data_IF_721410809953
#
_entry.id   IF_721410809953
#
_cell.length_a   1.000
_cell.length_b   1.000
_cell.length_c   1.000
_cell.angle_alpha   90.00
_cell.angle_beta   90.00
_cell.angle_gamma   90.00
#
_symmetry.space_group_name_H-M   'P 1'
#
loop_
_entity.id
_entity.type
_entity.pdbx_description
1 polymer ?
#
# COMPACT_ATOMS: atom_id res chain seq x y z
N UNK A 1 -12.17 17.46 5.82
CA UNK A 1 -12.17 16.00 6.08
C UNK A 1 -13.41 15.20 6.15
N UNK A 2 -12.98 14.11 5.53
CA UNK A 2 -13.97 13.41 5.64
C UNK A 2 -13.60 11.97 6.37
N UNK A 3 -14.23 11.17 6.99
CA UNK A 3 -13.71 10.06 8.13
C UNK A 3 -14.71 9.14 7.60
N UNK A 4 -14.48 7.50 7.58
CA UNK A 4 -14.88 6.65 7.18
C UNK A 4 -15.00 5.55 8.88
N UNK A 5 -16.00 5.62 9.83
CA UNK A 5 -16.20 4.97 11.02
C UNK A 5 -17.35 3.77 10.75
N UNK A 6 -16.70 2.46 11.00
CA UNK A 6 -17.61 1.34 11.04
C UNK A 6 -17.93 0.85 12.23
N UNK A 7 -19.06 0.38 12.54
CA UNK A 7 -19.35 -0.09 14.06
C UNK A 7 -19.93 -1.66 13.64
N UNK A 8 -19.18 -2.75 14.76
CA UNK A 8 -20.00 -3.95 14.63
C UNK A 8 -21.09 -3.79 15.37
N UNK A 9 -21.93 -4.17 14.62
CA UNK A 9 -23.51 -4.26 14.90
C UNK A 9 -23.62 -5.56 15.41
N UNK A 10 -23.11 -7.18 14.83
CA UNK A 10 -23.09 -8.23 15.05
C UNK A 10 -22.00 -8.98 14.88
N UNK A 11 -21.61 -9.94 15.66
CA UNK A 11 -20.76 -11.03 14.93
C UNK A 11 -21.00 -11.27 13.58
N UNK A 12 -21.37 -10.47 12.60
CA UNK A 12 -21.38 -10.52 10.98
C UNK A 12 -21.87 -9.79 10.33
N UNK A 13 -22.02 -8.47 11.15
CA UNK A 13 -22.61 -7.59 10.43
C UNK A 13 -22.24 -6.27 10.87
N UNK A 14 -21.60 -5.40 10.23
CA UNK A 14 -21.16 -4.41 10.24
C UNK A 14 -21.82 -2.93 9.59
N UNK A 15 -22.12 -1.53 10.27
CA UNK A 15 -22.05 -0.41 9.64
C UNK A 15 -21.54 0.50 9.55
N UNK A 16 -21.15 1.31 8.39
CA UNK A 16 -20.57 1.74 7.65
C UNK A 16 -21.18 3.55 7.88
N UNK A 17 -20.62 4.52 8.16
CA UNK A 17 -21.15 6.10 8.02
C UNK A 17 -19.85 6.53 7.43
N UNK A 18 -19.78 7.27 6.38
CA UNK A 18 -18.84 8.47 5.64
C UNK A 18 -19.32 9.65 6.31
N UNK A 19 -18.46 10.51 7.18
CA UNK A 19 -18.75 11.64 7.88
C UNK A 19 -17.81 12.78 7.11
N UNK A 20 -18.75 13.76 6.38
CA UNK A 20 -17.61 15.25 6.15
C UNK A 20 -18.41 15.90 6.91
N UNK A 21 -17.46 17.19 7.16
CA UNK A 21 -17.66 18.71 7.91
C UNK A 21 -19.04 18.70 7.09
N UNK A 22 -18.63 18.96 5.84
CA UNK A 22 -20.31 19.46 5.16
C UNK A 22 -21.67 18.93 4.77
N UNK A 23 -21.42 17.86 5.91
CA UNK A 23 -22.52 17.34 7.16
C UNK A 23 -23.31 16.15 5.95
N UNK A 24 -22.97 16.08 4.65
CA UNK A 24 -23.14 14.71 3.39
C UNK A 24 -22.52 13.56 4.59
N UNK A 25 -23.58 13.26 5.40
CA UNK A 25 -23.31 11.65 5.92
C UNK A 25 -24.23 10.44 4.65
N UNK A 26 -23.21 9.50 4.54
CA UNK A 26 -23.39 8.28 3.83
C UNK A 26 -23.83 7.21 4.95
N UNK A 27 -24.99 6.81 4.96
CA UNK A 27 -25.02 5.39 5.72
C UNK A 27 -24.94 3.98 5.24
N UNK A 28 -24.26 2.77 5.53
CA UNK A 28 -24.28 1.55 4.35
C UNK A 28 -24.52 0.77 5.50
N UNK A 29 -25.30 0.28 5.96
CA UNK A 29 -26.21 -0.31 7.34
C UNK A 29 -25.62 -1.79 7.06
N UNK A 30 -25.39 -2.01 6.04
CA UNK A 30 -25.14 -4.19 6.93
C UNK A 30 -24.23 -4.28 5.59
N UNK A 31 -22.84 -4.13 5.93
CA UNK A 31 -22.06 -4.56 4.87
C UNK A 31 -21.49 -6.39 6.02
N UNK A 32 -21.09 -7.51 4.78
CA UNK A 32 -20.70 -8.71 5.42
C UNK A 32 -19.13 -8.20 6.48
N UNK A 33 -19.03 -8.86 7.25
CA UNK A 33 -16.80 -9.00 7.99
C UNK A 33 -16.03 -9.50 7.41
N UNK A 34 -16.70 -10.36 6.08
CA UNK A 34 -15.82 -10.97 4.94
C UNK A 34 -15.25 -9.76 4.04
N UNK A 35 -16.35 -8.63 3.77
CA UNK A 35 -15.50 -7.64 2.78
C UNK A 35 -15.08 -6.70 3.85
N UNK A 36 -14.74 -6.45 4.85
CA UNK A 36 -14.31 -5.61 5.51
C UNK A 36 -12.70 -5.20 5.25
N UNK A 37 -12.13 -6.10 4.67
CA UNK A 37 -10.73 -5.82 3.99
C UNK A 37 -10.56 -5.17 3.07
N UNK A 38 -12.09 -5.07 2.03
CA UNK A 38 -12.23 -3.68 0.34
C UNK A 38 -12.13 -2.74 1.17
N UNK A 39 -13.39 -2.60 2.78
CA UNK A 39 -13.75 -1.45 2.71
C UNK A 39 -12.54 0.05 3.04
N UNK A 40 -12.59 1.01 2.86
CA UNK A 40 -11.70 1.80 3.48
C UNK A 40 -12.17 2.22 4.59
N UNK A 41 -11.94 2.06 6.05
CA UNK A 41 -12.08 2.01 6.94
C UNK A 41 -10.88 3.22 7.83
N UNK A 42 -11.21 3.81 8.10
CA UNK A 42 -10.77 4.76 9.30
C UNK A 42 -10.76 4.59 11.07
N UNK A 43 -11.87 3.78 11.13
CA UNK A 43 -11.90 3.75 12.37
C UNK A 43 -13.04 2.88 12.64
N UNK A 44 -12.53 1.34 13.61
CA UNK A 44 -13.33 0.59 13.60
C UNK A 44 -14.12 0.63 14.97
N UNK A 45 -15.68 0.91 15.46
CA UNK A 45 -16.03 0.75 16.78
C UNK A 45 -16.48 -0.80 17.16
N UNK A 46 -16.47 -1.54 18.18
CA UNK A 46 -17.21 -2.89 18.90
C UNK A 46 -17.75 -2.57 19.98
N UNK A 47 -18.49 -3.49 20.18
CA UNK A 47 -19.26 -3.57 21.52
C UNK A 47 -18.73 -4.78 22.19
N UNK A 48 -18.29 -4.78 23.75
CA UNK A 48 -17.58 -5.68 24.24
C UNK A 48 -18.87 -6.71 24.38
N UNK A 49 -20.12 -6.99 24.58
CA UNK A 49 -21.24 -8.21 24.65
C UNK A 49 -20.86 -8.87 23.07
N UNK A 50 -20.67 -8.51 21.89
CA UNK A 50 -20.41 -8.88 20.68
C UNK A 50 -19.55 -10.27 20.52
N UNK A 51 -18.11 -9.79 21.53
CA UNK A 51 -16.82 -10.44 21.18
C UNK A 51 -16.86 -11.64 21.70
N UNK A 52 -16.75 -12.39 20.27
CA UNK A 52 -16.23 -13.83 20.43
C UNK A 52 -14.87 -14.13 20.20
N UNK A 53 -14.22 -15.58 20.65
CA UNK A 53 -12.96 -15.94 20.11
C UNK A 53 -12.62 -15.31 19.26
N UNK A 54 -13.57 -15.91 17.32
CA UNK A 54 -13.16 -15.37 16.72
C UNK A 54 -12.90 -14.10 16.08
N UNK A 55 -13.97 -13.20 16.56
CA UNK A 55 -13.80 -12.06 16.38
C UNK A 55 -12.96 -11.75 16.51
N UNK A 56 -12.39 -11.82 17.93
CA UNK A 56 -11.24 -11.12 18.25
C UNK A 56 -9.89 -11.58 17.67
N UNK A 57 -9.89 -12.69 17.23
CA UNK A 57 -9.11 -13.03 16.34
C UNK A 57 -8.83 -12.37 14.88
N UNK A 58 -10.08 -12.20 14.63
CA UNK A 58 -10.02 -11.16 12.99
C UNK A 58 -9.73 -9.91 13.33
N UNK A 59 -10.24 -8.97 14.47
CA UNK A 59 -10.09 -7.61 15.01
C UNK A 59 -8.74 -7.61 15.00
N UNK A 60 -7.85 -8.37 16.13
CA UNK A 60 -6.31 -8.63 15.97
C UNK A 60 -5.55 -8.47 14.61
N UNK A 61 -6.12 -9.16 13.57
CA UNK A 61 -5.71 -9.24 11.92
C UNK A 61 -5.78 -7.36 11.93
N UNK A 62 -7.05 -7.00 11.88
CA UNK A 62 -7.36 -5.73 11.33
C UNK A 62 -6.48 -4.15 11.66
N UNK A 63 -6.43 -4.36 13.39
CA UNK A 63 -5.80 -3.43 14.23
C UNK A 63 -4.74 -3.05 13.25
N UNK A 64 -3.69 -4.49 12.14
CA UNK A 64 -2.47 -3.09 12.00
C UNK A 64 -2.93 -2.23 10.78
N UNK A 65 -4.34 -2.25 10.37
CA UNK A 65 -4.81 -1.26 9.06
C UNK A 65 -5.62 -0.30 9.81
N UNK A 66 -6.08 -0.13 11.18
CA UNK A 66 -6.57 1.30 11.26
C UNK A 66 -7.37 0.96 12.74
N UNK A 67 -7.43 2.05 13.95
CA UNK A 67 -7.62 1.87 15.17
C UNK A 67 -8.82 1.14 15.15
N UNK A 68 -8.89 0.26 16.45
CA UNK A 68 -10.18 -0.35 16.50
C UNK A 68 -10.64 -0.12 18.51
N UNK A 69 -11.66 0.19 18.38
CA UNK A 69 -12.25 1.12 19.94
C UNK A 69 -12.93 0.03 20.32
N UNK A 70 -13.31 -0.20 21.82
CA UNK A 70 -14.02 -0.95 22.40
C UNK A 70 -14.97 0.53 22.39
N UNK A 71 -16.24 0.11 22.12
CA UNK A 71 -17.42 1.61 22.52
C UNK A 71 -18.03 1.25 23.67
N UNK A 72 -17.66 0.25 24.57
CA UNK A 72 -18.43 -0.16 25.71
C UNK A 72 -17.01 0.46 26.70
N UNK A 73 -16.01 0.62 26.56
CA UNK A 73 -14.71 0.50 27.48
C UNK A 73 -14.39 2.23 28.01
N UNK A 74 -14.85 2.21 29.15
CA UNK A 74 -13.73 3.35 29.69
C UNK A 74 -14.44 4.75 29.58
N UNK A 75 -13.54 5.51 28.20
CA UNK A 75 -13.79 7.10 28.27
C UNK A 75 -14.75 6.99 27.04
N UNK A 76 -15.45 5.59 26.49
CA UNK A 76 -16.22 5.87 25.15
C UNK A 76 -17.54 4.89 25.47
N UNK A 77 -18.77 5.26 25.89
CA UNK A 77 -19.83 4.81 25.84
C UNK A 77 -20.57 4.88 24.45
N UNK A 78 -20.60 4.09 23.87
CA UNK A 78 -21.14 4.84 22.54
C UNK A 78 -22.43 3.36 22.20
N UNK A 79 -22.98 3.38 22.56
CA UNK A 79 -24.48 2.19 22.18
C UNK A 79 -24.65 2.25 20.42
N UNK A 80 -24.45 1.30 19.75
CA UNK A 80 -24.95 1.54 18.25
C UNK A 80 -25.79 2.09 18.06
N UNK A 81 -26.88 2.12 18.63
CA UNK A 81 -28.38 3.47 18.31
C UNK A 81 -27.77 5.23 18.93
N UNK A 82 -26.81 4.90 19.81
CA UNK A 82 -26.58 6.76 19.48
C UNK A 82 -25.14 6.69 18.75
N UNK A 83 -24.45 5.92 18.04
CA UNK A 83 -23.60 6.09 16.81
C UNK A 83 -24.29 6.44 15.79
N UNK A 84 -25.45 5.87 15.30
CA UNK A 84 -26.40 6.32 14.05
C UNK A 84 -26.51 8.10 14.03
N UNK A 85 -26.80 8.48 15.09
CA UNK A 85 -27.49 9.65 15.50
C UNK A 85 -26.31 10.54 15.79
N UNK A 86 -24.95 10.47 16.16
CA UNK A 86 -23.63 11.13 16.43
C UNK A 86 -23.25 11.86 15.13
N UNK A 87 -23.12 13.65 15.56
CA UNK A 87 -22.77 13.82 14.24
C UNK A 87 -21.21 13.50 14.00
N UNK A 88 -20.90 14.16 12.76
CA UNK A 88 -19.21 14.86 12.71
C UNK A 88 -18.36 15.47 14.32
N UNK A 89 -19.18 16.45 14.50
CA UNK A 89 -18.40 17.20 15.74
C UNK A 89 -18.06 16.59 16.77
N UNK A 90 -19.05 15.56 17.01
CA UNK A 90 -18.60 14.68 18.10
C UNK A 90 -18.15 13.39 18.59
N UNK A 91 -17.85 13.13 17.10
CA UNK A 91 -17.14 12.03 16.35
C UNK A 91 -15.80 12.15 16.41
N UNK A 92 -15.30 13.52 16.16
CA UNK A 92 -13.88 14.01 14.96
C UNK A 92 -12.93 13.82 16.43
N UNK A 93 -13.70 14.02 17.85
CA UNK A 93 -12.10 14.41 18.54
C UNK A 93 -11.75 12.88 19.17
N UNK A 94 -13.18 11.86 19.41
CA UNK A 94 -13.11 10.48 19.56
C UNK A 94 -11.77 9.86 18.22
N UNK A 95 -11.93 10.12 17.30
CA UNK A 95 -11.20 9.64 16.35
C UNK A 95 -9.68 10.37 15.94
N UNK A 96 -9.41 11.35 16.43
CA UNK A 96 -8.46 11.80 16.59
C UNK A 96 -7.79 11.33 17.69
N UNK A 97 -8.26 11.00 19.06
CA UNK A 97 -7.89 10.93 19.79
C UNK A 97 -6.87 9.58 19.87
N UNK A 98 -7.33 8.71 19.29
CA UNK A 98 -8.00 7.13 18.69
C UNK A 98 -6.71 6.75 17.53
N UNK A 99 -7.29 7.83 16.72
CA UNK A 99 -6.14 7.63 15.47
C UNK A 99 -4.95 8.14 15.76
N UNK A 100 -4.72 9.34 16.06
CA UNK A 100 -3.28 9.61 16.88
C UNK A 100 -2.50 9.01 18.34
N UNK A 101 -2.84 8.05 18.97
CA UNK A 101 -2.40 6.75 20.19
C UNK A 101 -2.11 5.86 19.13
N UNK A 102 -2.82 5.24 18.05
CA UNK A 102 -2.75 4.60 17.00
C UNK A 102 -1.14 4.86 16.23
N UNK A 103 -1.29 5.70 15.09
CA UNK A 103 -0.39 6.29 14.28
C UNK A 103 1.20 6.32 15.57
N UNK A 104 1.02 6.85 17.04
CA UNK A 104 1.99 6.48 17.72
C UNK A 104 2.42 5.66 17.97
N UNK A 105 1.79 4.70 18.55
CA UNK A 105 2.00 3.15 18.43
C UNK A 105 3.15 2.61 17.41
N UNK A 106 2.55 2.84 16.21
CA UNK A 106 2.96 2.02 15.25
C UNK A 106 4.41 2.99 14.84
N UNK A 107 4.63 4.06 14.94
CA UNK A 107 5.52 4.48 15.15
C UNK A 107 6.79 3.91 16.45
N UNK A 108 6.41 3.90 17.44
CA UNK A 108 6.85 3.00 18.38
C UNK A 108 7.55 1.95 17.91
N UNK A 109 6.60 1.01 17.32
CA UNK A 109 7.01 -0.37 16.84
C UNK A 109 8.14 -0.10 16.14
N UNK A 110 7.46 0.98 14.72
CA UNK A 110 8.69 0.78 13.93
C UNK A 110 10.38 1.28 14.30
N UNK A 111 10.28 2.20 15.26
CA UNK A 111 11.99 2.54 16.42
C UNK A 111 12.34 1.56 16.60
N UNK A 112 11.64 0.93 16.97
CA UNK A 112 11.92 -0.66 17.83
C UNK A 112 12.61 -1.49 16.87
N UNK A 113 11.98 -1.87 15.64
CA UNK A 113 12.19 -2.36 14.82
C UNK A 113 12.95 -2.37 13.32
N UNK A 114 13.85 -1.07 13.74
CA UNK A 114 14.14 -0.16 12.19
C UNK A 114 15.11 -1.57 11.93
N UNK A 115 16.14 -1.67 12.75
CA UNK A 115 17.43 -2.47 12.30
C UNK A 115 16.57 -3.88 11.55
N UNK A 116 16.31 -4.76 11.95
CA UNK A 116 15.82 -5.81 11.59
C UNK A 116 14.75 -5.75 10.60
N UNK A 117 13.79 -4.59 10.29
CA UNK A 117 13.11 -4.51 9.15
C UNK A 117 14.00 -4.03 7.87
N UNK A 118 14.87 -2.94 8.34
CA UNK A 118 15.53 -2.42 6.90
C UNK A 118 16.44 -3.40 6.29
N UNK A 119 17.35 -4.61 7.33
CA UNK A 119 17.60 -5.53 6.84
C UNK A 119 17.19 -6.38 5.88
N UNK A 120 15.60 -6.69 6.66
CA UNK A 120 14.43 -7.42 5.64
C UNK A 120 14.04 -6.96 4.56
N UNK A 121 13.86 -5.28 4.46
CA UNK A 121 13.33 -5.09 3.57
C UNK A 121 14.54 -5.28 2.30
N UNK A 122 15.88 -4.75 2.84
CA UNK A 122 16.74 -5.05 1.19
C UNK A 122 16.69 -5.96 1.21
N UNK A 123 16.64 -7.35 1.76
CA UNK A 123 17.08 -8.82 0.94
C UNK A 123 15.43 -8.78 0.18
N UNK A 124 14.29 -8.69 0.71
CA UNK A 124 13.04 -8.41 -0.18
C UNK A 124 13.17 -7.48 -1.48
N UNK A 125 14.14 -6.64 -1.59
CA UNK A 125 13.96 -5.62 -2.55
C UNK A 125 15.15 -6.18 -4.06
N UNK A 126 15.88 -7.55 -3.03
CA UNK A 126 16.48 -8.51 -3.90
C UNK A 126 15.92 -9.56 -4.49
N UNK A 127 14.94 -10.22 -4.18
CA UNK A 127 14.01 -11.33 -3.91
C UNK A 127 13.03 -10.91 -4.48
N UNK A 128 11.39 -10.45 -4.25
CA UNK A 128 10.51 -9.62 -5.11
C UNK A 128 10.59 -8.05 -4.74
N UNK A 129 10.46 -7.46 -5.63
CA UNK A 129 10.72 -5.65 -5.52
C UNK A 129 9.21 -5.49 -5.60
N UNK A 130 8.01 -6.16 -5.69
CA UNK A 130 6.81 -5.56 -5.61
C UNK A 130 6.32 -5.55 -4.47
N UNK A 131 6.72 -6.95 -4.16
CA UNK A 131 5.99 -7.50 -2.83
C UNK A 131 7.13 -6.89 -1.64
N UNK A 132 8.13 -6.34 -1.75
CA UNK A 132 8.59 -5.33 -1.10
C UNK A 132 8.65 -3.76 -0.64
N UNK A 133 7.79 -3.62 -2.02
CA UNK A 133 6.84 -1.99 -2.17
C UNK A 133 5.38 -2.14 -1.78
N UNK A 134 5.10 -3.07 -1.38
CA UNK A 134 3.61 -3.46 -0.79
C UNK A 134 3.78 -3.19 0.59
N UNK A 135 4.54 -3.72 0.82
CA UNK A 135 5.07 -3.90 2.22
C UNK A 135 5.18 -2.96 2.81
N UNK A 136 6.38 -1.73 2.12
CA UNK A 136 6.35 -0.54 2.19
C UNK A 136 5.46 0.30 2.37
N UNK A 137 4.22 -0.03 1.23
CA UNK A 137 2.75 0.74 1.59
C UNK A 137 2.04 0.97 2.53
N UNK A 138 2.35 -0.55 3.01
CA UNK A 138 1.65 -1.00 4.48
C UNK A 138 2.20 -0.07 5.92
N UNK A 139 3.92 -0.20 5.54
CA UNK A 139 4.60 0.05 6.78
C UNK A 139 4.53 1.90 6.89
N UNK A 140 4.55 2.20 5.90
CA UNK A 140 4.36 4.12 5.51
C UNK A 140 2.56 4.28 5.74
N UNK A 141 1.67 3.79 5.14
CA UNK A 141 0.25 4.19 5.48
C UNK A 141 -0.11 4.03 7.19
N UNK A 142 0.69 2.62 8.03
CA UNK A 142 0.32 2.98 9.71
C UNK A 142 1.29 3.90 9.88
N UNK A 143 1.67 4.31 9.38
CA UNK A 143 3.35 5.13 10.37
C UNK A 143 2.73 6.86 9.64
N UNK A 144 2.15 6.73 9.00
CA UNK A 144 1.80 8.36 8.54
C UNK A 144 0.22 8.04 8.88
N UNK A 145 -0.56 7.66 9.07
CA UNK A 145 -1.74 7.82 9.35
C UNK A 145 -2.73 8.15 8.61
N UNK A 146 -2.38 7.78 7.20
CA UNK A 146 -3.02 8.16 6.12
C UNK A 146 -4.15 7.71 5.70
N UNK A 147 -5.02 8.42 5.47
CA UNK A 147 -6.18 7.76 4.42
C UNK A 147 -6.26 6.95 3.33
N UNK A 148 -4.94 7.81 2.29
CA UNK A 148 -4.74 7.64 0.86
C UNK A 148 -3.23 7.87 0.84
N UNK A 149 -2.97 7.12 0.27
CA UNK A 149 -1.65 6.75 -0.25
C UNK A 149 -1.01 5.96 -1.47
N UNK A 150 -0.10 6.45 -2.31
CA UNK A 150 -0.05 6.50 -3.36
C UNK A 150 1.50 6.46 -3.58
N UNK A 151 2.22 5.13 -3.76
CA UNK A 151 3.66 4.98 -4.17
C UNK A 151 3.74 4.96 -5.66
N UNK A 152 4.84 5.84 -6.63
CA UNK A 152 5.16 6.24 -7.81
C UNK A 152 6.71 5.95 -7.48
N UNK A 153 7.37 4.85 -8.24
CA UNK A 153 8.76 4.30 -8.09
C UNK A 153 9.35 3.84 -10.32
N UNK A 154 10.29 4.01 -9.94
CA UNK A 154 10.63 3.43 -11.25
C UNK A 154 11.41 1.63 -10.76
N UNK A 155 10.75 0.54 -11.46
CA UNK A 155 11.37 -0.61 -11.30
C UNK A 155 11.90 -1.49 -12.72
N UNK A 156 13.15 -2.62 -12.06
CA UNK A 156 13.84 -3.06 -13.38
C UNK A 156 12.67 -3.84 -13.71
N UNK A 157 12.36 -4.34 -14.24
CA UNK A 157 11.81 -5.51 -15.52
C UNK A 157 12.58 -6.27 -16.03
N UNK A 158 13.09 -7.24 -15.17
CA UNK A 158 13.86 -8.18 -16.31
C UNK A 158 13.04 -8.51 -17.03
N UNK A 159 13.64 -9.27 -18.12
CA UNK A 159 12.59 -9.71 -19.53
C UNK A 159 12.99 -10.95 -18.72
N UNK A 160 11.58 -11.81 -19.23
CA UNK A 160 11.50 -13.15 -18.95
C UNK A 160 12.32 -13.77 -19.34
N UNK A 161 12.90 -14.84 -18.68
CA UNK A 161 14.06 -15.43 -19.14
C UNK A 161 13.16 -16.36 -19.76
N UNK A 162 13.49 -17.05 -20.73
CA UNK A 162 13.43 -17.83 -22.16
C UNK A 162 14.14 -18.91 -21.52
N UNK A 163 13.68 -19.94 -20.68
CA UNK A 163 14.13 -21.06 -19.92
C UNK A 163 12.75 -21.93 -20.36
N UNK A 164 13.40 -22.99 -21.62
CA UNK A 164 12.92 -24.46 -21.78
C UNK A 164 11.64 -24.73 -22.17
N UNK A 165 11.81 -24.49 -23.61
CA UNK A 165 11.11 -25.39 -24.67
C UNK A 165 11.91 -26.13 -24.51
N UNK A 166 11.60 -28.17 -23.75
CA UNK A 166 12.06 -28.84 -23.91
C UNK A 166 11.12 -29.74 -25.29
N UNK A 167 11.24 -29.40 -26.21
CA UNK A 167 11.58 -30.67 -27.12
C UNK A 167 13.01 -31.43 -27.04
N UNK A 168 13.15 -32.42 -27.07
CA UNK A 168 12.17 -33.62 -27.56
C UNK A 168 12.54 -35.10 -26.89
N UNK A 169 11.73 -36.59 -26.98
CA UNK A 169 11.87 -37.21 -28.11
C UNK A 169 10.89 -39.16 -27.29
N UNK A 170 9.78 -39.09 -27.69
CA UNK A 170 9.71 -40.58 -28.98
C UNK A 170 8.57 -40.46 -29.70
N UNK A 171 7.95 -41.59 -30.34
CA UNK A 171 8.27 -42.20 -31.38
C UNK A 171 7.28 -42.20 -32.30
N UNK A 172 8.02 -42.39 -34.05
CA UNK A 172 6.95 -43.08 -34.85
C UNK A 172 6.00 -42.41 -35.48
N UNK A 173 5.66 -42.46 -36.56
CA UNK A 173 5.84 -43.20 -38.08
C UNK A 173 5.47 -42.69 -39.03
N UNK A 174 5.90 -43.14 -40.13
CA UNK A 174 5.26 -43.07 -41.56
C UNK A 174 5.01 -41.97 -42.53
N UNK A 175 5.66 -41.43 -43.17
CA UNK A 175 5.79 -41.93 -44.67
C UNK A 175 5.06 -41.36 -45.97
N UNK A 176 5.97 -40.34 -46.56
CA UNK A 176 5.83 -40.64 -48.17
C UNK A 176 6.44 -39.43 -49.08
N UNK A 177 7.28 -39.99 -49.69
CA UNK A 177 7.67 -39.98 -51.11
C UNK A 177 7.79 -38.08 -51.88
N UNK A 178 9.03 -37.55 -51.92
CA UNK A 178 9.32 -37.20 -53.38
C UNK A 178 8.83 -36.10 -53.87
N UNK A 179 9.56 -34.96 -54.75
CA UNK A 179 11.00 -34.65 -54.53
C UNK A 179 11.69 -33.44 -54.82
N UNK A 180 12.38 -32.41 -54.66
CA UNK A 180 13.23 -31.04 -55.49
C UNK A 180 12.65 -30.22 -56.20
N UNK A 181 13.06 -28.78 -55.56
CA UNK A 181 13.53 -27.61 -56.68
C UNK A 181 14.47 -27.22 -56.11
N UNK A 182 15.80 -27.06 -56.54
CA UNK A 182 16.30 -25.64 -56.15
C UNK A 182 16.40 -24.64 -56.24
N UNK A 183 17.46 -23.65 -55.47
CA UNK A 183 18.63 -23.00 -55.80
C UNK A 183 18.27 -21.69 -55.07
N UNK A 184 19.55 -21.40 -54.68
CA UNK A 184 20.39 -20.21 -54.03
C UNK A 184 19.97 -19.81 -52.61
N UNK A 185 21.55 -19.73 -52.38
CA UNK A 185 22.22 -19.17 -50.89
C UNK A 185 22.28 -17.33 -51.53
N UNK A 186 22.30 -16.70 -50.43
CA UNK A 186 22.71 -15.28 -50.31
C UNK A 186 22.83 -14.85 -48.84
N UNK A 187 23.80 -14.86 -48.35
CA UNK A 187 24.89 -14.25 -47.17
C UNK A 187 24.17 -12.68 -46.29
N UNK A 188 24.07 -13.23 -45.34
CA UNK A 188 23.81 -12.37 -44.13
C UNK A 188 23.46 -10.84 -44.26
N UNK A 189 22.44 -10.89 -42.66
CA UNK A 189 22.50 -10.11 -41.29
C UNK A 189 21.86 -10.75 -40.13
N UNK A 190 23.39 -10.99 -39.45
CA UNK A 190 23.25 -11.12 -38.66
C UNK A 190 22.57 -9.76 -37.85
N UNK A 191 21.25 -9.83 -36.66
CA UNK A 191 21.17 -8.70 -36.28
C UNK A 191 21.51 -8.95 -34.54
N UNK A 192 21.98 -7.64 -34.48
CA UNK A 192 22.67 -7.34 -33.27
C UNK A 192 21.95 -7.92 -32.34
N UNK A 193 22.47 -9.01 -31.17
CA UNK A 193 22.28 -9.39 -29.91
C UNK A 193 21.78 -8.24 -29.01
N UNK A 194 21.50 -7.38 -29.37
CA UNK A 194 21.07 -6.03 -28.46
C UNK A 194 20.89 -6.51 -27.18
N UNK A 195 21.90 -6.32 -26.27
CA UNK A 195 21.61 -6.15 -24.83
C UNK A 195 20.06 -6.55 -24.11
N UNK A 196 20.44 -7.42 -23.20
CA UNK A 196 19.30 -7.89 -22.48
C UNK A 196 19.43 -7.00 -21.05
N UNK A 197 19.59 -5.92 -21.36
CA UNK A 197 19.32 -4.84 -20.27
C UNK A 197 17.80 -4.69 -19.74
N UNK A 198 17.48 -5.01 -18.31
CA UNK A 198 16.42 -4.77 -17.64
C UNK A 198 15.89 -3.18 -18.66
N UNK A 199 14.58 -3.70 -18.60
CA UNK A 199 13.60 -2.09 -18.72
C UNK A 199 13.36 -1.49 -17.57
N UNK A 200 13.79 -0.29 -17.75
CA UNK A 200 13.04 0.65 -16.54
C UNK A 200 11.57 0.71 -17.10
N UNK A 201 10.68 0.36 -16.01
CA UNK A 201 9.25 0.66 -15.95
C UNK A 201 8.95 1.07 -14.89
N UNK A 202 8.01 2.32 -15.08
CA UNK A 202 7.19 2.87 -14.09
C UNK A 202 6.44 2.11 -13.27
N UNK A 203 6.01 2.17 -12.05
CA UNK A 203 5.30 1.43 -11.08
C UNK A 203 4.79 2.17 -10.03
N UNK A 204 3.27 1.82 -10.05
CA UNK A 204 2.16 2.44 -8.85
C UNK A 204 1.72 1.47 -7.99
N UNK A 205 1.62 1.78 -6.35
CA UNK A 205 1.33 1.18 -5.37
C UNK A 205 0.30 1.92 -5.03
N UNK A 206 -0.91 1.48 -5.13
CA UNK A 206 -1.91 2.22 -3.95
C UNK A 206 -2.82 1.33 -3.42
N UNK A 207 -3.55 1.85 -2.69
CA UNK A 207 -5.01 0.32 -2.51
C UNK A 207 -6.01 1.68 -1.19
N UNK A 208 -6.83 0.83 -0.59
CA UNK A 208 -7.35 1.02 0.30
C UNK A 208 -6.95 0.35 1.90
N UNK A 209 -7.07 -0.82 1.96
CA UNK A 209 -6.65 -1.79 3.75
C UNK A 209 -5.30 -2.60 2.30
N UNK A 210 -5.50 -2.80 1.30
CA UNK A 210 -4.64 -4.04 1.01
C UNK A 210 -4.15 -3.18 -0.20
N UNK A 211 -2.82 -2.91 -0.69
CA UNK A 211 -2.15 -2.37 -1.47
C UNK A 211 -2.04 -3.44 -2.58
N UNK A 212 -1.93 -2.65 -3.98
CA UNK A 212 -2.04 -3.45 -5.39
C UNK A 212 -0.92 -2.48 -6.44
N UNK A 213 0.09 -3.33 -6.83
CA UNK A 213 1.13 -2.80 -7.57
C UNK A 213 0.73 -3.11 -8.81
N UNK A 214 0.63 -1.91 -10.24
CA UNK A 214 0.21 -2.11 -11.45
C UNK A 214 1.50 -1.19 -11.95
N UNK A 215 1.50 -1.52 -13.56
CA UNK A 215 2.59 -0.53 -13.99
C UNK A 215 1.68 1.13 -14.59
N UNK A 216 2.52 1.95 -14.28
CA UNK A 216 1.86 3.19 -13.97
C UNK A 216 1.60 4.39 -15.12
N UNK A 217 0.88 5.26 -14.88
CA UNK A 217 0.31 5.81 -16.64
C UNK A 217 0.92 7.05 -16.78
N UNK A 218 0.62 7.82 -17.58
CA UNK A 218 1.23 8.71 -18.39
C UNK A 218 1.36 9.74 -17.25
N UNK A 219 0.41 9.98 -16.00
CA UNK A 219 0.56 10.95 -15.22
C UNK A 219 1.39 10.82 -14.06
N UNK A 220 1.90 9.73 -13.69
CA UNK A 220 2.93 9.31 -13.00
C UNK A 220 3.91 9.20 -13.55
N UNK A 221 4.57 8.73 -15.38
CA UNK A 221 5.43 9.59 -16.12
C UNK A 221 5.60 10.81 -15.77
N UNK A 222 4.51 11.49 -16.62
CA UNK A 222 5.28 13.04 -15.62
C UNK A 222 5.64 13.31 -14.34
N UNK A 223 5.18 13.03 -13.86
CA UNK A 223 5.26 13.50 -12.55
C UNK A 223 6.58 12.80 -11.54
N UNK A 224 7.33 11.44 -12.19
CA UNK A 224 8.62 10.85 -12.03
C UNK A 224 9.75 11.63 -13.12
N UNK A 225 9.61 12.33 -14.52
CA UNK A 225 10.44 13.05 -14.82
C UNK A 225 10.76 14.47 -14.30
N UNK A 226 9.57 15.32 -13.70
CA UNK A 226 9.58 16.24 -12.68
C UNK A 226 10.47 16.26 -11.68
N UNK A 227 9.88 15.26 -10.85
CA UNK A 227 10.24 15.17 -9.53
C UNK A 227 11.66 14.38 -9.09
N UNK A 228 12.08 13.23 -9.85
CA UNK A 228 13.15 12.13 -9.82
C UNK A 228 14.00 12.58 -9.81
N UNK A 229 14.53 13.90 -10.36
CA UNK A 229 15.61 14.99 -10.29
C UNK A 229 16.15 15.37 -8.73
N UNK A 230 14.92 16.03 -8.23
CA UNK A 230 14.77 16.21 -6.85
C UNK A 230 15.09 15.31 -5.78
N UNK A 231 14.70 14.02 -6.07
CA UNK A 231 15.28 12.88 -5.38
C UNK A 231 17.17 12.72 -4.71
N UNK A 232 17.30 13.58 -4.74
CA UNK A 232 18.95 13.41 -4.12
C UNK A 232 19.43 13.18 -2.79
N UNK A 233 18.05 13.32 -1.74
CA UNK A 233 18.05 12.49 -0.39
C UNK A 233 18.24 11.06 -0.59
N UNK A 234 17.90 10.52 0.45
CA UNK A 234 17.03 9.18 1.25
C UNK A 234 16.07 9.38 1.43
N UNK A 235 15.49 10.71 1.55
CA UNK A 235 14.15 11.45 2.79
C UNK A 235 14.09 12.27 2.10
N UNK A 236 12.76 13.01 1.91
CA UNK A 236 12.81 14.34 1.96
C UNK A 236 11.17 14.62 2.05
N UNK A 237 10.55 15.92 2.38
CA UNK A 237 9.67 16.57 2.30
C UNK A 237 9.41 17.46 1.12
N UNK A 238 8.87 17.37 0.43
CA UNK A 238 9.23 18.31 -0.96
C UNK A 238 7.91 19.43 -1.08
N UNK A 239 6.34 19.00 -1.05
CA UNK A 239 5.32 19.60 -0.61
C UNK A 239 4.43 19.42 0.60
N UNK A 240 3.53 20.24 1.42
CA UNK A 240 2.87 20.04 2.56
C UNK A 240 1.77 21.07 2.04
N UNK A 241 0.53 20.87 2.35
CA UNK A 241 -0.61 21.06 2.32
C UNK A 241 -1.26 21.01 3.80
N UNK A 242 -0.94 21.37 4.96
CA UNK A 242 -1.31 21.14 6.15
C UNK A 242 -2.53 21.16 6.24
N UNK A 243 -3.50 22.34 5.72
CA UNK A 243 -5.16 22.78 5.92
C UNK A 243 -5.95 21.09 5.22
N UNK A 244 -5.20 20.24 4.31
CA UNK A 244 -5.91 19.57 3.39
C UNK A 244 -5.51 17.92 3.86
N UNK A 245 -4.55 18.36 4.42
CA UNK A 245 -3.27 16.83 5.13
C UNK A 245 -2.76 16.51 4.00
N UNK A 246 -2.63 17.50 2.80
CA UNK A 246 -1.64 16.41 1.70
C UNK A 246 -0.38 16.71 1.64
N UNK A 247 0.58 15.58 1.53
CA UNK A 247 1.67 15.70 1.60
C UNK A 247 2.26 14.85 0.29
N UNK A 248 3.47 15.69 -0.54
CA UNK A 248 4.26 15.27 -1.22
C UNK A 248 5.69 14.79 -0.85
N UNK A 249 5.98 13.68 -0.44
CA UNK A 249 7.28 13.05 -0.32
C UNK A 249 8.19 12.75 -0.75
N UNK A 250 9.28 12.53 -1.26
CA UNK A 250 10.36 12.37 -2.43
C UNK A 250 11.62 11.57 -1.13
N UNK A 251 11.42 10.10 -2.09
CA UNK A 251 12.79 9.24 -1.36
C UNK A 251 13.78 8.80 -2.45
N UNK A 252 14.53 7.72 -2.07
CA UNK A 252 15.56 7.02 -2.70
C UNK A 252 15.92 6.07 -2.37
N UNK A 253 15.53 4.95 -2.40
CA UNK A 253 16.22 3.30 -2.53
C UNK A 253 16.86 2.73 -3.55
N UNK A 254 18.34 2.79 -3.31
CA UNK A 254 19.22 2.37 -4.40
C UNK A 254 19.41 2.76 -5.88
N UNK A 255 19.62 3.88 -5.41
CA UNK A 255 19.27 5.01 -6.66
C UNK A 255 17.91 5.51 -7.14
N UNK A 256 16.75 4.08 -7.47
CA UNK A 256 15.73 4.66 -7.47
C UNK A 256 14.25 5.75 -6.86
N UNK A 257 14.47 6.48 -7.89
CA UNK A 257 13.39 7.72 -7.50
C UNK A 257 12.08 7.12 -6.46
N UNK A 258 11.67 7.52 -5.69
CA UNK A 258 10.23 7.39 -5.16
C UNK A 258 9.54 8.55 -4.96
N UNK A 259 8.56 8.90 -5.42
CA UNK A 259 7.27 9.74 -4.98
C UNK A 259 6.28 9.26 -4.42
N UNK A 260 6.11 9.64 -3.06
CA UNK A 260 4.99 9.32 -2.08
C UNK A 260 3.52 10.50 -1.99
N UNK A 261 2.93 10.17 -2.63
CA UNK A 261 1.78 11.02 -2.33
C UNK A 261 0.75 10.75 -1.05
N UNK A 262 0.28 11.21 -0.03
CA UNK A 262 -0.28 10.98 0.87
C UNK A 262 -1.33 12.24 1.83
N UNK A 263 -2.45 11.68 1.87
CA UNK A 263 -3.28 12.18 2.87
C UNK A 263 -3.33 11.77 4.09
N UNK A 264 -2.64 12.33 5.14
CA UNK A 264 -3.30 12.23 6.48
C UNK A 264 -3.79 12.85 7.15
N UNK A 265 -4.63 12.51 7.92
CA UNK A 265 -4.98 13.72 9.14
C UNK A 265 -4.11 14.54 9.96
N UNK A 266 -3.11 13.91 10.21
CA UNK A 266 -2.40 14.79 11.09
C UNK A 266 -1.04 14.83 11.08
N UNK A 267 0.26 15.15 10.87
CA UNK A 267 1.53 14.59 10.70
C UNK A 267 2.56 14.96 12.27
N UNK A 268 2.92 13.64 12.79
CA UNK A 268 3.33 13.94 13.86
C UNK A 268 4.99 14.43 13.51
N UNK A 269 5.46 15.17 14.56
CA UNK A 269 7.06 16.06 14.18
C UNK A 269 7.92 14.46 14.46
N UNK A 270 7.54 13.30 14.97
CA UNK A 270 8.29 12.41 15.28
C UNK A 270 8.82 11.15 14.14
N UNK A 271 7.40 11.38 13.28
CA UNK A 271 7.47 10.72 11.40
C UNK A 271 8.53 11.27 10.48
N UNK A 272 8.70 12.47 10.13
CA UNK A 272 9.20 12.62 9.43
C UNK A 272 11.40 12.08 9.80
N UNK A 273 11.31 12.22 10.98
CA UNK A 273 13.05 11.79 11.32
C UNK A 273 13.21 10.05 11.36
N UNK A 274 11.51 9.25 11.55
CA UNK A 274 11.56 7.78 11.82
C UNK A 274 11.76 7.53 9.86
N UNK A 275 11.19 8.63 8.99
CA UNK A 275 11.04 7.88 7.69
C UNK A 275 12.23 8.22 7.27
N UNK A 276 12.69 9.26 7.60
CA UNK A 276 14.60 9.95 7.48
C UNK A 276 15.12 8.76 7.49
N UNK A 277 15.15 8.01 8.61
CA UNK A 277 16.05 6.98 9.36
C UNK A 277 16.03 5.60 8.54
N UNK A 278 14.69 4.93 7.95
CA UNK A 278 13.93 3.77 7.65
C UNK A 278 14.63 4.38 5.66
N UNK A 279 14.36 5.41 5.12
CA UNK A 279 14.96 5.52 3.76
C UNK A 279 16.91 5.44 4.09
N UNK A 280 16.91 6.40 4.93
CA UNK A 280 18.16 6.23 5.14
C UNK A 280 19.00 4.78 5.65
N UNK A 281 18.84 4.23 6.14
CA UNK A 281 19.02 2.81 6.38
C UNK A 281 18.86 1.89 5.25
N UNK A 282 18.30 1.58 4.43
CA UNK A 282 17.43 1.32 3.55
C UNK A 282 19.01 1.24 2.03
N UNK A 283 19.17 2.83 2.12
CA UNK A 283 20.26 3.44 1.28
C UNK A 283 21.74 2.78 1.87
N UNK A 284 22.12 2.59 2.75
CA UNK A 284 23.50 1.87 3.51
C UNK A 284 23.70 0.40 2.69
#
# INVERSE_FOLDING_TARGET
>A
MQIKVAFLKSDRSLSIRDLSHDGITSVTTDISLSDLEQEPIDLLLYSQKELNEELSHLLDQQEKHYPIICADSGNVMMPYQDFMQTSFGDLQPLFQESHSKWTLKNNILLLEELFPLTKYFKQQMDQDRVAAFEELWCLLKSNLGTSSLKLIYKDLVRPPTSSGSTATEDTENSSTDRPNTETTSTTAASQPQRNRRGRLVNMTTEGTTTPTTSPGGELEAKLLEIYAPRCTSPFQISEAVSEKGEYLLLASIKESPIIIMATAYAMNPLVPSLLKSLFTGLNQ
#
